data_IF_895127915885
#
_entry.id   IF_895127915885
#
_cell.length_a   1.000
_cell.length_b   1.000
_cell.length_c   1.000
_cell.angle_alpha   90.00
_cell.angle_beta   90.00
_cell.angle_gamma   90.00
#
_symmetry.space_group_name_H-M   'P 1'
#
loop_
_entity.id
_entity.type
_entity.pdbx_description
1 polymer ?
#
# COMPACT_ATOMS: atom_id res chain seq x y z
N UNK A 1 -15.07 -13.12 26.20
CA UNK A 1 -15.33 -12.98 24.89
C UNK A 1 -14.79 -11.77 24.25
N UNK A 2 -13.49 -11.57 22.83
CA UNK A 2 -12.79 -10.52 22.82
C UNK A 2 -13.94 -9.73 22.33
N UNK A 3 -14.12 -7.83 22.19
CA UNK A 3 -14.77 -7.24 21.57
C UNK A 3 -14.17 -6.55 20.77
N UNK A 4 -13.82 -6.64 19.45
CA UNK A 4 -13.72 -5.76 18.62
C UNK A 4 -13.81 -4.60 18.60
N UNK A 5 -13.08 -3.65 18.92
CA UNK A 5 -13.79 -1.84 18.52
C UNK A 5 -13.01 -1.25 17.75
N UNK A 6 -14.07 -1.20 16.84
CA UNK A 6 -13.63 0.15 15.72
C UNK A 6 -14.25 1.39 16.02
N UNK A 7 -13.58 2.09 15.20
CA UNK A 7 -13.29 3.82 15.43
C UNK A 7 -13.86 4.51 13.97
N UNK A 8 -15.06 5.31 13.87
CA UNK A 8 -15.02 6.06 12.35
C UNK A 8 -14.85 7.47 12.93
N UNK A 9 -13.55 8.02 12.27
CA UNK A 9 -13.51 9.63 12.43
C UNK A 9 -13.52 10.02 11.13
N UNK A 10 -13.96 11.25 10.99
CA UNK A 10 -13.90 12.38 10.04
C UNK A 10 -12.91 13.16 10.81
N UNK A 11 -11.35 13.70 9.82
CA UNK A 11 -10.95 14.72 9.47
C UNK A 11 -10.87 15.91 8.73
N UNK A 12 -10.53 16.84 9.36
CA UNK A 12 -10.67 18.44 8.57
C UNK A 12 -8.98 18.71 8.78
N UNK A 13 -8.54 18.38 7.30
CA UNK A 13 -7.66 18.82 7.23
C UNK A 13 -7.54 20.23 7.19
N UNK A 14 -5.78 21.08 7.54
CA UNK A 14 -5.71 21.88 6.61
C UNK A 14 -4.53 22.29 5.40
N UNK A 15 -4.25 23.05 4.82
CA UNK A 15 -3.81 22.98 3.28
C UNK A 15 -2.44 21.75 3.85
N UNK A 16 -1.52 22.16 4.85
CA UNK A 16 -0.02 21.72 4.77
C UNK A 16 -0.43 20.23 5.13
N UNK A 17 -1.34 19.42 6.01
CA UNK A 17 -1.68 18.18 6.25
C UNK A 17 -2.54 17.67 4.82
N UNK A 18 -3.32 18.23 4.14
CA UNK A 18 -3.59 17.94 2.93
C UNK A 18 -2.50 17.15 2.51
N UNK A 19 -1.62 18.58 2.07
CA UNK A 19 -0.52 17.64 1.00
C UNK A 19 0.39 16.88 1.64
N UNK A 20 0.71 16.73 3.23
CA UNK A 20 1.24 15.83 3.80
C UNK A 20 0.47 14.07 3.23
N UNK A 21 -0.66 14.86 3.85
CA UNK A 21 -1.24 13.16 3.73
C UNK A 21 -1.55 12.65 2.46
N UNK A 22 -1.66 13.42 0.88
CA UNK A 22 -1.44 13.19 0.00
C UNK A 22 -0.58 12.27 -0.01
N UNK A 23 1.18 12.93 0.01
CA UNK A 23 1.99 12.88 -0.25
C UNK A 23 2.32 11.28 0.30
N UNK A 24 2.06 10.95 1.30
CA UNK A 24 2.13 10.06 2.30
C UNK A 24 1.24 8.74 1.48
N UNK A 25 0.17 8.68 1.43
CA UNK A 25 -1.27 7.88 1.39
C UNK A 25 -0.73 7.82 -0.57
N UNK A 26 -0.61 8.50 -0.91
CA UNK A 26 -0.04 8.14 -2.77
C UNK A 26 1.38 7.32 -3.04
N UNK A 27 2.11 7.68 -1.71
CA UNK A 27 3.51 6.86 -1.98
C UNK A 27 3.31 5.32 -1.84
N UNK A 28 2.71 5.58 -0.82
CA UNK A 28 2.40 3.51 -0.27
C UNK A 28 1.28 2.82 -1.29
N UNK A 29 0.51 3.73 -1.74
CA UNK A 29 -0.86 3.31 -2.98
C UNK A 29 0.13 2.99 -4.13
N UNK A 30 0.99 3.84 -4.89
CA UNK A 30 1.80 3.51 -5.98
C UNK A 30 2.47 2.64 -5.45
N UNK A 31 3.53 2.34 -4.63
CA UNK A 31 4.16 0.99 -4.60
C UNK A 31 3.16 -0.10 -4.68
N UNK A 32 2.16 -0.18 -3.61
CA UNK A 32 1.48 -1.12 -3.52
C UNK A 32 0.51 -1.64 -5.21
N UNK A 33 0.27 -0.79 -5.64
CA UNK A 33 -0.66 -1.30 -6.46
C UNK A 33 0.49 -1.66 -7.79
N UNK A 34 1.67 -1.14 -8.18
CA UNK A 34 3.08 -1.52 -8.80
C UNK A 34 3.09 -3.04 -8.43
N UNK A 35 3.85 -3.45 -7.84
CA UNK A 35 3.80 -4.50 -6.96
C UNK A 35 2.72 -5.81 -6.82
N UNK A 36 1.48 -5.05 -6.85
CA UNK A 36 0.37 -6.32 -7.28
C UNK A 36 -0.50 -6.15 -8.50
N UNK A 37 0.10 -5.63 -9.40
CA UNK A 37 0.09 -5.85 -10.85
C UNK A 37 1.15 -6.62 -11.52
N UNK A 38 2.40 -6.51 -10.89
CA UNK A 38 3.52 -7.42 -11.00
C UNK A 38 3.29 -8.76 -10.44
N UNK A 39 2.30 -9.05 -9.76
CA UNK A 39 2.05 -10.13 -8.96
C UNK A 39 0.95 -10.81 -9.57
N UNK A 40 0.40 -10.34 -9.96
CA UNK A 40 -1.05 -10.31 -10.60
C UNK A 40 -0.03 -11.41 -12.26
N UNK A 41 0.67 -10.78 -12.76
CA UNK A 41 1.40 -11.39 -14.41
C UNK A 41 2.48 -12.57 -13.64
N UNK A 42 3.21 -12.41 -12.81
CA UNK A 42 4.00 -13.50 -12.19
C UNK A 42 3.51 -15.09 -11.73
N UNK A 43 1.90 -14.59 -10.92
CA UNK A 43 1.17 -15.45 -10.56
C UNK A 43 0.50 -16.62 -11.44
N UNK A 44 -0.08 -15.94 -12.49
CA UNK A 44 -0.38 -16.33 -14.05
C UNK A 44 0.48 -17.24 -14.36
N UNK A 45 1.89 -16.94 -14.83
CA UNK A 45 3.17 -17.10 -15.50
C UNK A 45 3.24 -18.52 -14.98
N UNK A 46 3.70 -18.08 -13.53
CA UNK A 46 4.58 -19.18 -13.09
C UNK A 46 3.59 -19.77 -11.62
N UNK A 47 2.23 -19.62 -11.11
CA UNK A 47 1.86 -20.10 -10.44
C UNK A 47 2.49 -19.54 -8.90
N UNK A 48 3.57 -18.62 -8.58
CA UNK A 48 4.25 -18.48 -7.77
C UNK A 48 4.29 -16.88 -7.80
N UNK A 49 3.97 -16.17 -6.79
CA UNK A 49 4.37 -14.57 -6.05
C UNK A 49 5.34 -14.13 -6.04
N UNK A 50 5.97 -12.77 -6.21
CA UNK A 50 6.70 -11.89 -5.36
C UNK A 50 7.31 -12.58 -4.00
N UNK A 51 8.62 -12.55 -3.95
CA UNK A 51 9.32 -12.71 -2.38
C UNK A 51 9.34 -11.16 -2.11
N UNK A 52 9.35 -10.55 -0.89
CA UNK A 52 9.76 -9.26 -0.12
C UNK A 52 11.28 -8.83 -0.69
N UNK A 53 12.11 -9.71 -0.69
CA UNK A 53 13.40 -9.42 -1.00
C UNK A 53 14.07 -8.59 -2.27
N UNK A 54 13.06 -9.37 -3.08
CA UNK A 54 12.84 -9.10 -4.65
C UNK A 54 12.01 -7.96 -4.65
N UNK A 55 10.78 -7.66 -4.38
CA UNK A 55 10.32 -6.20 -4.34
C UNK A 55 11.17 -5.36 -3.41
N UNK A 56 11.70 -5.41 -2.33
CA UNK A 56 12.61 -4.17 -1.43
C UNK A 56 13.64 -4.03 -2.47
N UNK A 57 15.00 -4.75 -3.23
CA UNK A 57 15.76 -4.77 -4.36
C UNK A 57 15.52 -3.37 -4.99
N UNK A 58 14.25 -3.33 -5.92
CA UNK A 58 13.80 -2.80 -6.64
C UNK A 58 13.77 -1.04 -6.37
N UNK A 59 13.55 -1.05 -4.89
CA UNK A 59 12.67 -0.11 -4.77
C UNK A 59 14.23 1.23 -3.56
N UNK A 60 15.81 0.15 -3.95
CA UNK A 60 17.17 0.74 -3.02
C UNK A 60 17.66 1.01 -4.32
#
# INVERSE_FOLDING_TARGET
MLVNKAYKFRIYPNKKQEIVIAKTIGCSRYVFNHFLARWNDTYKEAGKGLTYLACSAELT
#
